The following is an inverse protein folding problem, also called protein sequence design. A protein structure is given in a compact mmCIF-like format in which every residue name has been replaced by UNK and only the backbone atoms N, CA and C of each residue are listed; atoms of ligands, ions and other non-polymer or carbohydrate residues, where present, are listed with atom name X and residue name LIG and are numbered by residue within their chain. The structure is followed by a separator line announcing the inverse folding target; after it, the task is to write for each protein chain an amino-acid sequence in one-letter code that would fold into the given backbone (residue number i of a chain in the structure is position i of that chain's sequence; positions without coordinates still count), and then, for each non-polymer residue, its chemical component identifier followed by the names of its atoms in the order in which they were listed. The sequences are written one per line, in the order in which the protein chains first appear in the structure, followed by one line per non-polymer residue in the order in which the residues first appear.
data_IF_854043758947
#
_entry.id   IF_854043758947
#
_cell.length_a   1.000
_cell.length_b   1.000
_cell.length_c   1.000
_cell.angle_alpha   90.00
_cell.angle_beta   90.00
_cell.angle_gamma   90.00
#
_symmetry.space_group_name_H-M   'P 1'
#
loop_
_entity.id
_entity.type
_entity.pdbx_description
1 polymer ?
#
# COMPACT_ATOMS: atom_id res chain seq x y z
N UNK A 1 -10.73 48.39 -75.65
CA UNK A 1 -10.77 48.77 -73.94
C UNK A 1 -10.40 47.06 -73.27
N UNK A 2 -9.51 47.08 -72.69
CA UNK A 2 -9.02 45.60 -72.26
C UNK A 2 -9.26 45.79 -70.71
N UNK A 3 -10.10 45.18 -69.96
CA UNK A 3 -10.22 44.99 -68.61
C UNK A 3 -9.16 43.91 -68.19
N UNK A 4 -8.47 44.68 -67.25
CA UNK A 4 -7.56 43.50 -66.46
C UNK A 4 -8.15 43.00 -65.13
N UNK A 5 -8.66 41.89 -64.83
CA UNK A 5 -9.04 41.61 -63.68
C UNK A 5 -7.74 40.95 -62.84
N UNK A 6 -7.55 41.86 -61.91
CA UNK A 6 -6.72 41.33 -61.00
C UNK A 6 -6.94 40.02 -59.92
N UNK A 7 -6.93 38.82 -60.11
CA UNK A 7 -6.58 37.94 -58.70
C UNK A 7 -5.67 38.08 -58.05
N UNK A 8 -6.86 38.30 -56.89
CA UNK A 8 -5.90 38.50 -55.41
C UNK A 8 -5.87 37.05 -54.67
N UNK A 9 -4.88 36.34 -54.83
CA UNK A 9 -4.22 34.69 -54.15
C UNK A 9 -4.45 34.92 -52.86
N UNK A 10 -5.16 34.96 -51.97
CA UNK A 10 -4.67 34.75 -50.67
C UNK A 10 -4.10 33.43 -49.71
N UNK A 11 -2.83 33.35 -49.63
CA UNK A 11 -2.22 32.70 -49.48
C UNK A 11 -2.91 32.42 -47.94
N UNK A 12 -3.77 31.48 -47.44
CA UNK A 12 -3.64 30.89 -46.54
C UNK A 12 -2.57 30.26 -45.78
N UNK A 13 -1.95 31.06 -44.51
CA UNK A 13 -0.52 30.10 -44.01
C UNK A 13 -1.23 29.31 -42.77
N UNK A 14 -1.96 28.18 -42.88
CA UNK A 14 -2.34 27.03 -41.64
C UNK A 14 -1.07 26.78 -41.45
N UNK A 15 -0.14 27.34 -40.41
CA UNK A 15 0.74 26.84 -39.45
C UNK A 15 0.17 25.80 -38.10
N UNK A 16 0.58 24.54 -38.00
CA UNK A 16 0.16 23.63 -36.80
C UNK A 16 0.04 24.20 -35.73
N UNK A 17 -0.87 24.48 -35.63
CA UNK A 17 -1.69 24.26 -33.89
C UNK A 17 -1.01 23.15 -32.73
N UNK A 18 0.51 23.12 -32.32
CA UNK A 18 0.64 21.77 -31.77
C UNK A 18 -0.01 22.26 -30.06
N UNK A 19 -0.86 21.12 -30.61
CA UNK A 19 -1.75 20.96 -28.95
C UNK A 19 -0.67 20.29 -27.77
N UNK A 20 -0.22 21.34 -26.93
CA UNK A 20 0.77 20.96 -25.37
C UNK A 20 -0.39 20.24 -24.86
N UNK A 21 -0.68 19.03 -25.33
CA UNK A 21 -1.36 18.50 -23.91
C UNK A 21 -0.09 18.36 -22.78
N UNK A 22 -0.62 19.39 -21.56
CA UNK A 22 -0.13 19.41 -20.21
C UNK A 22 -0.83 18.43 -19.59
N UNK A 23 0.58 17.34 -19.22
CA UNK A 23 -0.21 16.20 -18.53
C UNK A 23 -0.03 16.79 -17.31
N UNK A 24 -1.51 16.80 -16.78
CA UNK A 24 -1.44 17.13 -14.88
C UNK A 24 -0.89 16.06 -14.04
N UNK A 25 0.01 16.27 -13.73
CA UNK A 25 0.32 15.75 -12.74
C UNK A 25 -0.81 14.46 -12.27
N UNK A 26 -1.06 13.27 -12.11
CA UNK A 26 -1.88 12.55 -11.20
C UNK A 26 -1.74 13.00 -9.97
N UNK A 27 -2.43 13.83 -9.25
CA UNK A 27 -2.39 13.85 -7.94
C UNK A 27 -2.56 12.58 -6.96
N UNK A 28 -1.12 12.05 -6.73
CA UNK A 28 -1.54 10.82 -6.61
C UNK A 28 -2.00 10.87 -4.73
N UNK A 29 -3.19 10.77 -4.80
CA UNK A 29 -4.13 11.07 -3.45
C UNK A 29 -3.37 10.14 -2.23
N UNK A 30 -2.24 10.70 -1.68
CA UNK A 30 -1.73 9.86 -0.46
C UNK A 30 -3.03 9.61 0.55
N UNK A 31 -3.17 8.28 0.77
CA UNK A 31 -4.00 7.95 1.68
C UNK A 31 -3.61 8.24 2.89
N UNK A 32 -4.57 8.80 3.89
CA UNK A 32 -3.53 8.80 5.48
C UNK A 32 -3.46 7.87 5.93
N UNK A 33 -2.33 7.63 6.91
CA UNK A 33 -1.90 6.73 7.46
C UNK A 33 -2.92 6.67 8.57
N UNK A 34 -3.63 5.70 8.34
CA UNK A 34 -5.21 5.16 9.36
C UNK A 34 -5.52 4.05 9.13
N UNK A 35 -5.91 3.62 9.66
CA UNK A 35 -6.88 2.20 9.62
C UNK A 35 -8.18 2.68 9.01
N UNK A 36 -8.72 2.21 8.25
CA UNK A 36 -10.20 2.23 7.83
C UNK A 36 -11.06 1.35 8.59
N UNK A 37 -10.62 1.39 9.57
CA UNK A 37 -11.78 -0.15 10.25
C UNK A 37 -13.06 0.08 9.53
N UNK A 38 -14.10 0.96 8.89
CA UNK A 38 -15.03 0.34 8.48
C UNK A 38 -15.00 -0.04 6.67
N UNK A 39 -14.08 -0.22 6.82
CA UNK A 39 -13.57 -1.45 5.57
C UNK A 39 -14.15 -2.72 5.53
N UNK A 40 -13.93 -3.15 6.81
CA UNK A 40 -14.37 -4.69 7.62
C UNK A 40 -16.07 -4.60 7.96
N UNK A 41 -16.74 -5.74 7.59
CA UNK A 41 -17.64 -6.21 7.94
C UNK A 41 -17.82 -5.69 9.79
N UNK A 42 -19.35 -5.51 10.43
CA UNK A 42 -18.55 -5.72 12.04
C UNK A 42 -17.93 -7.00 12.46
N UNK A 43 -18.56 -8.38 11.87
CA UNK A 43 -18.06 -9.14 12.53
C UNK A 43 -16.62 -9.74 12.12
N UNK A 44 -16.14 -9.23 10.66
CA UNK A 44 -14.68 -9.46 10.63
C UNK A 44 -13.47 -8.01 11.08
N UNK A 45 -14.63 -7.06 11.19
CA UNK A 45 -13.98 -5.88 12.46
C UNK A 45 -13.79 -6.43 14.03
N UNK A 46 -14.48 -7.17 14.52
CA UNK A 46 -14.45 -7.45 15.98
C UNK A 46 -12.93 -8.71 16.19
N UNK A 47 -13.23 -9.45 14.66
CA UNK A 47 -12.57 -10.73 14.70
C UNK A 47 -11.07 -10.01 14.48
N UNK A 48 -10.71 -8.90 13.52
CA UNK A 48 -9.64 -8.74 13.24
C UNK A 48 -9.08 -8.13 14.60
N UNK A 49 -9.78 -6.57 15.15
CA UNK A 49 -9.14 -6.10 15.93
C UNK A 49 -9.23 -6.98 17.69
N UNK A 50 -9.64 -7.78 18.00
CA UNK A 50 -10.53 -8.48 19.34
C UNK A 50 -9.54 -8.81 19.55
N UNK A 51 -9.21 -10.10 17.93
CA UNK A 51 -8.86 -11.93 18.21
C UNK A 51 -7.28 -12.26 17.74
N UNK A 52 -7.70 -11.61 16.22
CA UNK A 52 -6.60 -12.01 15.51
C UNK A 52 -5.16 -11.15 15.68
N UNK A 53 -5.78 -9.58 16.14
CA UNK A 53 -4.06 -8.95 16.47
C UNK A 53 -3.78 -9.65 17.54
N UNK A 54 -4.54 -9.14 18.57
CA UNK A 54 -4.03 -9.48 20.18
C UNK A 54 -3.37 -10.94 20.10
N UNK A 55 -3.75 -11.97 19.00
CA UNK A 55 -3.43 -13.39 19.19
C UNK A 55 -2.01 -13.72 18.39
N UNK A 56 -2.14 -12.49 16.71
CA UNK A 56 -0.67 -12.17 16.68
C UNK A 56 0.60 -11.84 17.33
N UNK A 57 0.11 -10.47 17.74
CA UNK A 57 1.30 -9.76 18.94
C UNK A 57 1.45 -11.07 20.21
N UNK A 58 0.88 -11.90 20.50
CA UNK A 58 1.01 -12.88 21.61
C UNK A 58 2.00 -13.73 20.90
N UNK A 59 1.73 -14.30 19.83
CA UNK A 59 3.01 -15.48 19.05
C UNK A 59 4.01 -14.58 18.46
N UNK A 60 4.25 -13.77 18.12
CA UNK A 60 5.25 -13.12 18.44
C UNK A 60 6.67 -13.44 18.75
N UNK A 61 7.76 -13.72 17.98
CA UNK A 61 8.97 -13.96 18.92
C UNK A 61 9.89 -13.10 18.81
N UNK A 62 10.18 -12.67 18.05
CA UNK A 62 11.19 -11.66 17.47
C UNK A 62 10.65 -10.89 16.69
N UNK A 63 11.67 -9.22 16.73
CA UNK A 63 11.20 -8.21 15.42
C UNK A 63 12.53 -7.51 14.91
N UNK A 64 12.47 -7.51 13.33
CA UNK A 64 13.55 -7.48 12.92
C UNK A 64 13.13 -5.47 12.12
N UNK A 65 14.05 -4.94 12.69
CA UNK A 65 13.53 -3.62 11.58
C UNK A 65 14.37 -3.49 10.61
N UNK A 66 13.58 -3.17 9.86
CA UNK A 66 13.84 -2.92 8.28
C UNK A 66 14.25 -1.64 7.66
N UNK A 67 14.55 -1.22 6.90
CA UNK A 67 14.76 0.12 5.96
C UNK A 67 13.18 1.05 6.15
N UNK A 68 12.18 0.62 5.59
CA UNK A 68 10.77 0.83 5.11
C UNK A 68 9.81 -0.06 6.26
N UNK A 69 9.96 -0.49 6.91
CA UNK A 69 8.88 -1.55 8.10
C UNK A 69 9.58 -2.73 9.05
N UNK A 70 8.91 -3.59 9.09
CA UNK A 70 9.63 -4.35 9.90
C UNK A 70 9.27 -5.99 9.25
N UNK A 71 9.85 -6.77 10.22
CA UNK A 71 9.94 -8.22 10.22
C UNK A 71 9.58 -8.77 11.28
N UNK A 72 8.07 -9.52 12.04
CA UNK A 72 7.90 -10.34 12.95
C UNK A 72 8.01 -11.93 12.48
N UNK A 73 9.00 -12.23 13.71
CA UNK A 73 9.36 -13.76 13.57
C UNK A 73 7.82 -14.41 14.38
N UNK A 74 7.44 -15.65 14.11
CA UNK A 74 6.49 -16.19 14.05
C UNK A 74 6.23 -17.49 13.95
N UNK A 75 5.60 -18.35 14.59
CA UNK A 75 6.02 -20.21 14.99
C UNK A 75 5.46 -20.89 13.61
N UNK A 76 6.40 -21.50 12.75
CA UNK A 76 5.98 -21.66 11.71
C UNK A 76 5.11 -22.90 11.52
N UNK A 77 3.37 -23.45 12.50
CA UNK A 77 2.68 -24.06 12.49
C UNK A 77 1.86 -23.98 11.64
N UNK A 78 0.85 -25.07 11.38
CA UNK A 78 -0.28 -24.58 10.33
C UNK A 78 -1.26 -23.90 11.53
N UNK A 79 -1.19 -23.67 12.42
CA UNK A 79 -2.29 -23.00 13.17
C UNK A 79 -2.12 -21.45 12.86
N UNK A 80 -0.40 -21.23 13.11
CA UNK A 80 0.02 -19.68 13.30
C UNK A 80 -0.11 -19.35 11.60
N UNK A 81 0.12 -20.01 10.67
CA UNK A 81 -0.12 -19.73 9.27
C UNK A 81 -1.66 -19.01 8.98
N UNK A 82 -2.62 -20.24 9.29
CA UNK A 82 -3.94 -20.15 9.21
C UNK A 82 -4.52 -18.73 9.60
N UNK A 83 -4.22 -17.93 10.78
CA UNK A 83 -4.12 -17.22 11.61
C UNK A 83 -3.58 -15.95 11.27
N UNK A 84 -2.25 -15.95 10.31
CA UNK A 84 -1.88 -15.17 10.03
C UNK A 84 -2.41 -14.87 8.50
N UNK A 85 -2.46 -15.63 7.66
CA UNK A 85 -3.27 -15.36 6.57
C UNK A 85 -4.57 -14.71 6.67
N UNK A 86 -5.68 -15.12 7.50
CA UNK A 86 -6.63 -14.36 7.79
C UNK A 86 -6.83 -13.18 8.05
N UNK A 87 -5.98 -13.04 9.12
CA UNK A 87 -4.83 -11.56 9.59
C UNK A 87 -4.82 -10.49 8.26
N UNK A 88 -3.74 -11.13 8.10
CA UNK A 88 -3.40 -10.18 6.75
C UNK A 88 -4.48 -10.22 5.37
N UNK A 89 -5.32 -11.18 4.86
CA UNK A 89 -6.13 -10.55 4.68
C UNK A 89 -7.01 -9.54 4.92
N UNK A 90 -7.37 -9.48 6.28
CA UNK A 90 -8.49 -8.46 6.79
C UNK A 90 -7.39 -7.21 6.74
N UNK A 91 -6.19 -7.04 7.01
CA UNK A 91 -5.45 -6.20 7.25
C UNK A 91 -5.14 -5.04 5.88
N UNK A 92 -5.26 -5.90 5.40
CA UNK A 92 -5.12 -5.32 3.77
C UNK A 92 -6.11 -4.45 2.99
N UNK A 93 -7.46 -4.81 3.75
CA UNK A 93 -9.02 -4.25 3.35
C UNK A 93 -8.81 -2.89 4.46
N UNK A 94 -8.25 -2.61 5.49
CA UNK A 94 -8.39 -1.88 6.24
C UNK A 94 -7.01 -0.87 6.05
N UNK A 95 -5.56 -1.55 6.30
CA UNK A 95 -4.72 -0.71 5.95
C UNK A 95 -3.98 -0.58 4.62
N UNK A 96 -4.41 -0.05 3.34
CA UNK A 96 -4.06 -0.32 1.73
C UNK A 96 -2.62 -0.10 1.86
N UNK A 97 -2.13 0.35 2.38
CA UNK A 97 -0.84 1.05 2.44
C UNK A 97 0.19 0.24 2.62
N UNK A 98 0.01 -0.70 3.36
CA UNK A 98 0.61 -1.84 3.71
C UNK A 98 1.30 -2.74 2.47
N UNK A 99 2.77 -2.76 1.97
CA UNK A 99 3.22 -4.30 1.50
C UNK A 99 3.16 -5.42 2.69
N UNK A 100 2.86 -6.69 2.69
CA UNK A 100 2.25 -7.61 3.73
C UNK A 100 3.03 -9.31 2.72
N UNK A 101 4.54 -9.20 3.05
CA UNK A 101 5.20 -10.46 2.65
C UNK A 101 4.49 -11.58 3.98
N UNK A 102 4.29 -12.80 3.65
CA UNK A 102 4.24 -13.88 4.60
C UNK A 102 5.89 -14.81 4.20
N UNK A 103 6.56 -15.37 4.90
CA UNK A 103 7.76 -15.93 4.39
C UNK A 103 7.87 -17.00 5.10
N UNK A 104 7.98 -18.28 4.44
CA UNK A 104 8.39 -19.28 5.35
C UNK A 104 10.07 -19.51 5.03
N UNK A 105 10.70 -19.38 6.40
CA UNK A 105 12.25 -19.75 6.03
C UNK A 105 12.12 -21.00 5.63
N UNK A 106 13.95 -21.79 5.00
CA UNK A 106 14.18 -23.00 4.26
C UNK A 106 14.33 -23.90 5.42
N UNK A 107 14.31 -25.36 4.98
CA UNK A 107 15.04 -26.42 6.19
C UNK A 107 14.34 -26.42 7.36
N UNK A 108 13.13 -25.44 7.64
CA UNK A 108 11.65 -25.86 8.67
C UNK A 108 12.23 -24.49 9.32
N UNK A 109 12.24 -23.55 8.90
CA UNK A 109 13.06 -21.99 10.36
C UNK A 109 11.71 -21.57 9.79
N UNK A 110 11.94 -20.38 10.75
CA UNK A 110 10.58 -19.69 11.24
C UNK A 110 9.45 -19.01 10.27
N UNK A 111 8.46 -19.04 10.42
CA UNK A 111 7.52 -18.03 9.75
C UNK A 111 7.40 -16.80 10.39
N UNK A 112 8.06 -15.81 8.76
CA UNK A 112 7.84 -14.33 8.86
C UNK A 112 6.72 -13.13 8.26
N UNK A 113 6.45 -12.45 9.21
CA UNK A 113 5.14 -11.43 8.72
C UNK A 113 6.21 -10.20 8.41
N UNK A 114 6.28 -9.81 6.86
CA UNK A 114 7.24 -8.56 6.51
C UNK A 114 5.81 -7.35 6.54
N UNK A 115 6.18 -6.03 7.34
CA UNK A 115 4.92 -5.09 6.61
C UNK A 115 6.17 -4.35 6.29
N UNK A 116 5.99 -3.63 5.24
CA UNK A 116 6.73 -2.30 4.99
C UNK A 116 5.78 -1.52 3.84
N UNK A 117 6.25 -0.26 3.35
CA UNK A 117 5.57 0.28 2.59
C UNK A 117 6.09 1.69 2.24
N UNK A 118 5.03 2.75 1.58
CA UNK A 118 6.03 4.27 1.20
C UNK A 118 6.43 4.72 2.84
N UNK A 119 7.36 5.85 2.27
CA UNK A 119 7.62 6.52 3.78
C UNK A 119 6.33 6.94 4.63
N UNK A 120 6.68 6.91 5.95
CA UNK A 120 5.94 6.66 6.93
C UNK A 120 5.30 5.73 7.35
N UNK A 121 5.06 4.78 6.32
CA UNK A 121 4.73 3.42 7.27
C UNK A 121 5.12 3.09 7.93
N UNK A 122 6.63 3.04 8.25
CA UNK A 122 7.63 2.52 9.34
C UNK A 122 6.89 3.12 10.68
N UNK A 123 6.95 3.90 10.68
CA UNK A 123 6.37 4.88 12.01
C UNK A 123 4.92 4.56 12.38
N UNK A 124 4.53 4.37 11.41
CA UNK A 124 3.19 3.99 11.57
C UNK A 124 2.81 2.21 12.42
N UNK A 125 3.87 1.57 11.63
CA UNK A 125 3.73 -0.07 12.41
C UNK A 125 4.05 -0.08 13.34
N UNK A 126 5.18 1.19 13.81
CA UNK A 126 6.35 0.77 15.12
C UNK A 126 4.88 1.28 15.85
N UNK A 127 4.01 2.16 15.85
CA UNK A 127 3.18 2.82 16.97
C UNK A 127 2.06 1.67 16.78
N UNK A 128 1.68 1.14 15.96
CA UNK A 128 0.50 0.46 15.89
C UNK A 128 0.52 -1.23 16.78
N UNK A 129 1.43 -1.66 16.51
CA UNK A 129 2.31 -2.84 17.04
C UNK A 129 2.82 -2.79 18.10
N UNK A 130 2.85 -1.68 18.76
CA UNK A 130 4.19 -1.19 19.96
C UNK A 130 4.95 -1.78 20.07
N UNK A 131 5.95 -1.57 19.21
CA UNK A 131 6.97 -2.43 18.70
C UNK A 131 8.45 -1.63 19.40
N UNK A 132 7.79 -0.47 19.63
CA UNK A 132 8.99 0.51 20.55
C UNK A 132 9.65 -0.32 22.02
N UNK A 133 8.69 -1.11 22.55
CA UNK A 133 8.67 -1.54 23.84
C UNK A 133 9.15 -2.79 23.49
N UNK A 134 9.22 -3.68 22.68
CA UNK A 134 9.59 -4.83 22.41
C UNK A 134 11.26 -4.97 22.62
N UNK A 135 11.68 -5.66 23.69
CA UNK A 135 12.67 -5.87 24.48
C UNK A 135 12.73 -7.47 23.95
#
# INVERSE_FOLDING_TARGET
MKKIFRFITAIAIGGPIAIWATSEPSSSQTQPFACNALALSPELRKRHFEELGPALLKLKKSTRELPDGYELELPADNKTYQLLTEWAFQERLCCPFFDIDLRFDKEGGPLWLRLTGRPGTKDFIKEEFDLANSR
#
